data_IF_670507603092
#
_entry.id   IF_670507603092
#
_cell.length_a   1.000
_cell.length_b   1.000
_cell.length_c   1.000
_cell.angle_alpha   90.00
_cell.angle_beta   90.00
_cell.angle_gamma   90.00
#
_symmetry.space_group_name_H-M   'P 1'
#
loop_
_entity.id
_entity.type
_entity.pdbx_description
1 polymer ?
#
# COMPACT_ATOMS: atom_id res chain seq x y z
N UNK A 1 22.01 -7.85 11.71
CA UNK A 1 21.96 -9.09 11.38
C UNK A 1 21.52 -9.10 9.91
N UNK A 2 21.85 -9.41 8.87
CA UNK A 2 20.88 -9.69 7.68
C UNK A 2 20.56 -11.14 7.51
N UNK A 3 19.78 -11.59 7.87
CA UNK A 3 19.30 -13.19 7.46
C UNK A 3 18.96 -13.50 6.53
N UNK A 4 19.73 -13.01 5.21
CA UNK A 4 19.60 -13.73 3.83
C UNK A 4 20.69 -13.53 3.26
N UNK A 5 22.30 -13.33 4.06
CA UNK A 5 23.32 -13.18 3.71
C UNK A 5 24.26 -14.69 3.43
N UNK A 6 24.17 -15.48 2.75
CA UNK A 6 24.49 -16.81 2.03
C UNK A 6 25.46 -16.57 1.13
N UNK A 7 26.82 -16.87 1.65
CA UNK A 7 27.65 -16.32 1.05
C UNK A 7 27.43 -17.24 -0.57
N UNK A 8 27.60 -16.39 -1.69
CA UNK A 8 27.44 -16.95 -3.41
C UNK A 8 26.59 -17.25 -3.57
N UNK A 9 25.23 -17.04 -3.39
CA UNK A 9 23.56 -17.08 -3.39
C UNK A 9 22.99 -15.21 -3.59
N UNK A 10 22.53 -15.13 -4.67
CA UNK A 10 21.96 -13.99 -5.01
C UNK A 10 20.37 -13.77 -4.22
N UNK A 11 20.06 -12.62 -4.02
CA UNK A 11 18.64 -12.62 -3.57
C UNK A 11 17.51 -13.11 -4.49
N UNK A 12 18.08 -12.55 -5.49
CA UNK A 12 17.03 -13.51 -6.63
C UNK A 12 17.13 -14.83 -6.99
N UNK A 13 17.86 -15.51 -6.38
CA UNK A 13 18.13 -16.98 -6.51
C UNK A 13 17.32 -17.60 -5.19
N UNK A 14 17.65 -16.64 -4.20
CA UNK A 14 16.84 -17.28 -3.07
C UNK A 14 15.12 -16.94 -3.02
N UNK A 15 15.02 -15.63 -3.49
CA UNK A 15 13.36 -15.60 -3.94
C UNK A 15 12.79 -16.55 -5.04
N UNK A 16 13.31 -16.88 -5.93
CA UNK A 16 13.12 -17.42 -7.19
C UNK A 16 12.74 -18.99 -6.42
N UNK A 17 13.49 -19.47 -5.19
CA UNK A 17 13.32 -20.87 -4.49
C UNK A 17 12.52 -20.55 -3.14
N UNK A 18 12.08 -19.64 -2.83
CA UNK A 18 11.46 -19.58 -1.48
C UNK A 18 9.63 -19.31 -2.48
N UNK A 19 9.89 -18.47 -2.91
CA UNK A 19 8.31 -17.87 -3.28
C UNK A 19 7.21 -19.02 -3.81
N UNK A 20 7.78 -19.67 -4.87
CA UNK A 20 6.98 -20.97 -5.01
C UNK A 20 6.25 -21.95 -3.92
N UNK A 21 7.29 -22.06 -2.62
CA UNK A 21 6.56 -22.31 -1.68
C UNK A 21 5.11 -21.78 -0.40
N UNK A 22 5.28 -20.17 -0.75
CA UNK A 22 4.42 -19.38 -0.14
C UNK A 22 3.18 -19.24 -1.07
N UNK A 23 2.99 -20.39 -1.98
CA UNK A 23 2.14 -20.18 -3.09
C UNK A 23 1.10 -21.70 -2.57
N UNK A 24 -0.29 -21.27 -3.02
CA UNK A 24 -1.33 -22.64 -2.42
C UNK A 24 -2.35 -22.70 -3.95
N UNK A 25 -3.00 -23.69 -3.70
CA UNK A 25 -4.00 -23.67 -4.93
C UNK A 25 -3.71 -23.16 -6.42
N UNK A 26 -4.58 -22.36 -6.89
CA UNK A 26 -4.58 -22.12 -8.17
C UNK A 26 -2.80 -21.26 -8.93
N UNK A 27 -2.43 -20.64 -8.31
CA UNK A 27 -1.29 -20.24 -7.58
C UNK A 27 -0.17 -20.99 -8.38
N UNK A 28 0.22 -22.41 -7.15
CA UNK A 28 0.97 -22.81 -7.28
C UNK A 28 0.78 -23.61 -8.67
N UNK A 29 -0.05 -24.03 -9.24
CA UNK A 29 -0.12 -24.62 -10.02
C UNK A 29 -0.14 -23.50 -11.38
N UNK A 30 -0.14 -22.61 -11.78
CA UNK A 30 0.31 -21.57 -12.78
C UNK A 30 1.84 -21.82 -12.69
N UNK A 31 2.73 -21.44 -11.42
CA UNK A 31 4.04 -21.28 -11.64
C UNK A 31 4.54 -22.57 -11.81
N UNK A 32 3.94 -24.33 -11.96
CA UNK A 32 5.10 -25.20 -12.19
C UNK A 32 4.52 -25.60 -13.46
N UNK A 33 3.18 -24.96 -15.00
CA UNK A 33 3.60 -25.03 -15.93
C UNK A 33 4.74 -24.78 -16.28
N UNK A 34 4.88 -25.49 -17.47
CA UNK A 34 6.58 -25.04 -18.76
C UNK A 34 6.22 -24.10 -19.47
N UNK A 35 5.98 -22.44 -18.31
CA UNK A 35 6.04 -21.16 -18.75
C UNK A 35 7.67 -21.10 -19.10
N UNK A 36 8.50 -20.10 -20.22
CA UNK A 36 9.80 -20.13 -20.91
C UNK A 36 10.35 -19.60 -19.53
N UNK A 37 11.37 -19.63 -19.44
CA UNK A 37 12.73 -19.12 -18.44
C UNK A 37 12.36 -18.03 -18.13
N UNK A 38 11.90 -18.14 -16.66
CA UNK A 38 11.61 -17.49 -15.21
C UNK A 38 13.13 -17.54 -15.22
N UNK A 39 13.94 -16.46 -15.32
CA UNK A 39 15.53 -16.73 -15.00
C UNK A 39 15.92 -15.81 -13.82
N UNK A 40 14.91 -14.60 -13.80
CA UNK A 40 14.91 -13.43 -12.69
C UNK A 40 14.17 -13.60 -11.87
N UNK A 41 14.22 -13.21 -10.93
CA UNK A 41 13.10 -12.21 -9.60
C UNK A 41 12.07 -11.50 -9.97
N UNK A 42 12.52 -10.77 -10.75
CA UNK A 42 11.68 -9.54 -11.28
C UNK A 42 10.83 -10.06 -12.01
N UNK A 43 11.23 -11.24 -13.61
CA UNK A 43 10.20 -11.31 -14.23
C UNK A 43 9.29 -12.18 -13.57
N UNK A 44 9.67 -13.16 -12.66
CA UNK A 44 8.01 -13.70 -11.65
C UNK A 44 7.49 -12.99 -11.11
N UNK A 45 7.79 -11.85 -10.55
CA UNK A 45 6.74 -10.89 -10.35
C UNK A 45 6.22 -10.72 -11.09
N UNK A 46 6.46 -9.84 -12.41
CA UNK A 46 6.15 -9.66 -13.03
C UNK A 46 4.55 -10.30 -13.67
N UNK A 47 5.14 -11.12 -13.77
CA UNK A 47 4.25 -12.33 -14.40
C UNK A 47 3.24 -13.07 -13.61
N UNK A 48 3.59 -12.78 -12.18
CA UNK A 48 2.67 -12.93 -11.06
C UNK A 48 1.76 -12.01 -11.24
N UNK A 49 1.95 -10.95 -10.79
CA UNK A 49 1.13 -9.96 -10.75
C UNK A 49 0.55 -9.39 -11.55
N UNK A 50 0.78 -10.14 -13.21
CA UNK A 50 -0.05 -9.44 -14.50
C UNK A 50 -0.84 -10.68 -14.33
N UNK A 51 -0.86 -11.95 -13.61
CA UNK A 51 -2.30 -12.96 -13.80
C UNK A 51 -2.99 -13.16 -12.62
N UNK A 52 -2.39 -12.61 -11.65
CA UNK A 52 -3.55 -12.74 -10.09
C UNK A 52 -3.52 -11.38 -9.12
N UNK A 53 -2.74 -9.97 -9.77
CA UNK A 53 -2.94 -9.34 -9.07
C UNK A 53 -3.30 -8.11 -10.50
N UNK A 54 -4.82 -8.28 -10.81
CA UNK A 54 -4.86 -7.68 -12.11
C UNK A 54 -5.27 -5.82 -11.84
N UNK A 55 -4.31 -5.62 -12.45
CA UNK A 55 -4.15 -3.80 -12.26
C UNK A 55 -4.56 -2.87 -12.05
N UNK A 56 -6.54 -3.40 -12.79
CA UNK A 56 -7.46 -2.92 -12.79
C UNK A 56 -8.09 -2.71 -11.80
N UNK A 57 -8.00 -3.72 -10.92
CA UNK A 57 -8.93 -4.19 -9.46
C UNK A 57 -7.88 -3.36 -8.75
N UNK A 58 -6.16 -3.28 -8.69
CA UNK A 58 -5.65 -2.45 -7.81
C UNK A 58 -5.88 -0.66 -8.43
N UNK A 59 -6.26 -0.57 -9.42
CA UNK A 59 -6.38 0.70 -9.59
C UNK A 59 -7.53 0.93 -8.93
N UNK A 60 -8.80 0.68 -9.35
CA UNK A 60 -10.31 0.96 -9.10
C UNK A 60 -10.09 0.93 -7.40
N UNK A 61 -9.35 0.10 -6.55
CA UNK A 61 -9.27 0.57 -5.12
C UNK A 61 -8.03 1.72 -4.80
N UNK A 62 -7.01 1.52 -5.27
CA UNK A 62 -6.26 2.86 -5.00
C UNK A 62 -6.82 4.51 -5.40
N UNK A 63 -7.65 4.18 -6.32
CA UNK A 63 -8.81 5.78 -6.49
C UNK A 63 -9.92 5.99 -5.95
N UNK A 64 -10.26 4.64 -5.20
CA UNK A 64 -11.25 4.97 -4.39
C UNK A 64 -10.43 5.61 -3.09
N UNK A 65 -9.27 4.81 -2.94
CA UNK A 65 -8.76 5.47 -1.42
C UNK A 65 -8.29 6.90 -1.60
N UNK A 66 -7.48 7.65 -2.90
CA UNK A 66 -7.24 8.67 -3.74
C UNK A 66 -7.88 9.80 -3.38
N UNK A 67 -9.47 9.49 -3.94
CA UNK A 67 -10.31 10.67 -3.77
C UNK A 67 -11.06 10.39 -2.71
N UNK A 68 -10.90 9.99 -1.66
CA UNK A 68 -11.39 9.98 -0.21
C UNK A 68 -11.23 11.58 0.26
N UNK A 69 -12.60 12.06 0.61
CA UNK A 69 -13.14 13.30 0.75
C UNK A 69 -13.97 13.29 2.30
N UNK A 70 -13.65 14.27 2.60
CA UNK A 70 -14.65 14.29 3.99
C UNK A 70 -15.82 14.72 3.92
N UNK A 71 -17.04 14.31 3.74
CA UNK A 71 -18.37 14.60 3.41
C UNK A 71 -18.87 15.74 4.22
N UNK A 72 -20.05 17.03 3.44
CA UNK A 72 -19.91 17.77 4.50
C UNK A 72 -20.65 17.72 5.55
N UNK A 73 -21.19 16.98 6.83
CA UNK A 73 -21.36 16.81 7.75
C UNK A 73 -21.31 15.65 8.84
N UNK A 74 -19.92 15.40 8.04
CA UNK A 74 -18.76 14.61 8.91
C UNK A 74 -17.82 15.32 10.06
N UNK A 75 -17.71 14.94 11.27
CA UNK A 75 -16.69 15.73 11.89
C UNK A 75 -15.32 14.87 11.66
N UNK A 76 -14.13 15.78 11.87
CA UNK A 76 -12.80 14.80 11.88
C UNK A 76 -12.71 13.36 12.32
N UNK A 77 -13.21 13.04 13.81
CA UNK A 77 -13.29 11.26 14.20
C UNK A 77 -13.83 10.53 13.03
N UNK A 78 -14.96 10.95 12.80
CA UNK A 78 -16.12 10.52 11.89
C UNK A 78 -15.62 10.05 10.31
N UNK A 79 -14.70 11.19 10.05
CA UNK A 79 -13.87 10.91 9.04
C UNK A 79 -12.83 10.19 8.53
N UNK A 80 -12.04 10.42 9.96
CA UNK A 80 -10.90 9.28 10.26
C UNK A 80 -11.56 7.84 10.24
N UNK A 81 -12.06 7.46 11.02
CA UNK A 81 -12.86 6.40 11.31
C UNK A 81 -13.21 5.64 9.76
N UNK A 82 -14.09 6.63 8.77
CA UNK A 82 -14.25 5.93 7.91
C UNK A 82 -12.95 5.68 6.44
N UNK A 83 -12.42 6.32 6.82
CA UNK A 83 -11.11 6.59 5.91
C UNK A 83 -10.25 5.29 6.42
N UNK A 84 -10.63 4.51 8.15
CA UNK A 84 -9.75 3.24 8.31
C UNK A 84 -10.19 2.18 7.80
N UNK A 85 -11.68 2.44 8.06
CA UNK A 85 -12.85 1.61 7.31
C UNK A 85 -12.56 1.30 6.05
N UNK A 86 -12.04 2.36 5.07
CA UNK A 86 -11.79 2.08 4.00
C UNK A 86 -10.53 1.16 3.26
N UNK A 87 -9.80 1.66 4.14
CA UNK A 87 -7.78 0.83 3.94
C UNK A 87 -8.21 -0.79 4.60
N UNK A 88 -9.21 -1.05 5.67
CA UNK A 88 -9.00 -1.99 6.54
C UNK A 88 -9.45 -3.29 4.77
N UNK A 89 -10.85 -2.55 4.58
CA UNK A 89 -11.62 -3.12 3.04
C UNK A 89 -10.23 -3.38 2.25
N UNK A 90 -8.87 -3.30 1.94
CA UNK A 90 -7.95 -3.39 1.24
C UNK A 90 -6.51 -3.51 1.74
N UNK A 91 -6.63 -4.94 2.17
CA UNK A 91 -5.52 -5.45 3.62
C UNK A 91 -3.98 -5.46 2.86
N UNK A 92 -3.83 -5.05 1.73
CA UNK A 92 -2.92 -5.55 0.69
C UNK A 92 -2.56 -4.11 -0.10
N UNK A 93 -3.00 -3.06 0.51
CA UNK A 93 -2.70 -1.66 0.15
C UNK A 93 -1.01 -1.17 0.60
N UNK A 94 -0.36 -0.74 -0.03
CA UNK A 94 0.92 -0.81 0.09
C UNK A 94 1.27 0.93 0.59
N UNK A 95 0.77 1.20 1.52
CA UNK A 95 0.57 2.51 1.97
C UNK A 95 1.75 2.29 2.83
N UNK A 96 2.21 3.70 3.30
CA UNK A 96 3.02 3.38 4.57
C UNK A 96 2.47 4.49 5.01
N UNK A 97 2.53 4.57 6.63
CA UNK A 97 2.24 5.05 7.96
C UNK A 97 1.65 6.63 7.40
N UNK A 98 2.95 7.12 7.18
CA UNK A 98 3.00 8.75 6.94
C UNK A 98 2.55 9.07 5.09
N UNK A 99 1.88 8.05 4.07
CA UNK A 99 0.80 7.83 2.87
C UNK A 99 -0.55 7.80 3.70
N UNK A 100 -0.62 6.87 4.59
CA UNK A 100 -1.68 7.01 5.08
C UNK A 100 -2.48 8.86 5.26
N UNK A 101 -1.69 9.81 6.59
CA UNK A 101 -1.61 10.37 6.98
C UNK A 101 -1.89 11.62 5.80
N UNK A 102 -1.01 11.79 5.16
CA UNK A 102 -1.12 12.38 4.02
C UNK A 102 -2.50 12.38 2.76
N UNK A 103 -2.51 11.17 2.26
CA UNK A 103 -4.01 11.03 1.87
C UNK A 103 -4.75 11.29 2.53
N UNK A 104 -5.24 11.10 4.02
CA UNK A 104 -6.10 11.53 4.94
C UNK A 104 -6.62 13.44 4.90
N UNK A 105 -5.33 14.20 5.20
CA UNK A 105 -5.19 15.49 5.30
C UNK A 105 -5.74 16.09 3.93
N UNK A 106 -5.08 15.61 2.88
CA UNK A 106 -5.36 16.06 1.34
C UNK A 106 -7.47 15.68 1.52
N UNK A 107 -7.57 15.08 1.57
CA UNK A 107 -9.42 14.40 1.78
C UNK A 107 -9.96 14.90 2.31
N UNK A 108 -9.73 16.27 3.27
CA UNK A 108 -10.16 16.62 4.97
C UNK A 108 -11.27 18.15 4.04
N UNK A 109 -11.80 18.81 4.43
CA UNK A 109 -12.41 19.93 3.82
C UNK A 109 -11.39 21.11 4.42
N UNK A 110 -11.66 22.27 3.65
CA UNK A 110 -11.06 23.42 3.99
C UNK A 110 -11.09 23.98 5.68
N UNK A 111 -12.46 24.25 5.99
CA UNK A 111 -12.05 24.75 7.46
C UNK A 111 -11.74 23.61 8.34
N UNK A 112 -11.68 22.29 8.35
CA UNK A 112 -10.90 21.22 8.94
C UNK A 112 -9.37 20.97 9.08
N UNK A 113 -8.63 21.62 7.71
CA UNK A 113 -7.51 21.77 7.44
C UNK A 113 -6.93 23.18 8.34
N UNK A 114 -7.84 23.99 8.25
CA UNK A 114 -7.94 25.66 8.59
C UNK A 114 -7.68 25.67 10.04
N UNK A 115 -8.66 25.30 11.22
CA UNK A 115 -8.63 24.66 12.35
C UNK A 115 -7.26 24.39 12.74
N UNK A 116 -6.44 23.14 12.15
CA UNK A 116 -5.46 21.72 12.24
C UNK A 116 -3.92 22.89 12.30
N UNK A 117 -4.26 23.90 11.21
CA UNK A 117 -2.82 24.58 11.04
C UNK A 117 -2.83 25.87 11.53
N UNK A 118 -4.29 26.53 11.86
CA UNK A 118 -4.35 27.75 13.29
C UNK A 118 -3.39 27.08 14.86
N UNK A 119 -4.08 26.14 14.87
CA UNK A 119 -3.60 25.71 16.09
C UNK A 119 -1.72 25.08 16.09
N UNK A 120 -1.48 24.49 15.10
CA UNK A 120 0.21 25.16 14.74
C UNK A 120 0.87 26.53 14.79
N UNK A 121 -0.03 27.60 13.86
CA UNK A 121 0.55 29.32 14.60
C UNK A 121 0.62 29.60 15.83
N UNK A 122 -0.35 28.64 16.81
CA UNK A 122 -0.24 29.91 17.97
C UNK A 122 1.24 29.07 18.98
N UNK A 123 1.30 28.32 18.77
CA UNK A 123 3.26 27.55 19.53
C UNK A 123 3.95 28.76 19.19
N UNK A 124 3.86 29.35 17.67
CA UNK A 124 4.93 30.09 17.37
C UNK A 124 4.81 31.62 17.48
N UNK A 125 3.50 31.83 18.20
CA UNK A 125 3.25 33.36 18.51
C UNK A 125 3.52 33.55 20.08
N UNK A 126 4.12 32.73 20.59
CA UNK A 126 4.56 33.08 22.53
C UNK A 126 6.12 33.23 22.85
N UNK A 127 6.67 33.55 21.85
CA UNK A 127 8.19 33.59 22.26
C UNK A 127 8.76 35.35 21.57
N UNK A 128 8.53 36.03 22.07
CA UNK A 128 8.76 37.65 22.57
C UNK A 128 9.00 38.00 23.67
#
# INVERSE_FOLDING_TARGET
>A
MDLFHIPNITIDQMMLRAFPLSLTGAASRWLKKPSGLITTWEDLKTKFLSKYCLPARTAKKMKEINNFHQEPDENLYQAWKRFKELLMKYPQHYLTDMQEVVLFYNGLDVPTRQIHNSRGAILLGLRN
#
